data_IF_420281038451
#
_entry.id   IF_420281038451
#
_cell.length_a   1.000
_cell.length_b   1.000
_cell.length_c   1.000
_cell.angle_alpha   90.00
_cell.angle_beta   90.00
_cell.angle_gamma   90.00
#
_symmetry.space_group_name_H-M   'P 1'
#
loop_
_entity.id
_entity.type
_entity.pdbx_description
1 polymer ?
#
# COMPACT_ATOMS: atom_id res chain seq x y z
N UNK A 1 3.80 2.48 -37.15
CA UNK A 1 4.95 3.30 -36.37
C UNK A 1 4.72 3.11 -35.22
N UNK A 2 6.10 2.99 -34.57
CA UNK A 2 6.03 2.86 -33.18
C UNK A 2 5.73 4.06 -32.65
N UNK A 3 5.01 3.93 -31.45
CA UNK A 3 4.36 5.45 -30.54
C UNK A 3 5.81 5.45 -29.52
N UNK A 4 5.55 7.34 -29.15
CA UNK A 4 6.20 7.99 -28.71
C UNK A 4 6.72 6.77 -27.13
N UNK A 5 5.85 6.93 -26.40
CA UNK A 5 6.12 5.53 -25.33
C UNK A 5 6.50 4.41 -25.80
N UNK A 6 6.67 3.64 -26.81
CA UNK A 6 7.65 2.48 -27.29
C UNK A 6 8.58 2.86 -27.22
N UNK A 7 9.07 4.24 -28.08
CA UNK A 7 10.23 4.37 -28.28
C UNK A 7 10.86 4.96 -27.19
N UNK A 8 10.41 5.72 -26.04
CA UNK A 8 11.28 5.99 -24.69
C UNK A 8 11.31 4.59 -23.98
N UNK A 9 10.76 3.40 -24.16
CA UNK A 9 10.65 2.10 -23.12
C UNK A 9 11.60 1.27 -23.77
N UNK A 10 11.92 1.88 -25.28
CA UNK A 10 13.13 1.03 -25.83
C UNK A 10 14.50 1.42 -25.09
N UNK A 11 14.44 2.91 -25.54
CA UNK A 11 15.24 3.69 -25.13
C UNK A 11 15.97 3.67 -23.24
N UNK A 12 14.80 3.35 -22.87
CA UNK A 12 14.81 3.35 -21.01
C UNK A 12 16.23 2.48 -20.53
N UNK A 13 15.72 1.34 -21.31
CA UNK A 13 15.90 -0.34 -21.08
C UNK A 13 17.61 -0.02 -21.43
N UNK A 14 18.26 0.63 -22.44
CA UNK A 14 19.54 1.27 -22.21
C UNK A 14 20.15 1.26 -20.62
N UNK A 15 19.57 2.29 -20.07
CA UNK A 15 20.04 3.00 -18.76
C UNK A 15 19.64 2.30 -17.52
N UNK A 16 18.23 1.88 -17.40
CA UNK A 16 17.65 1.71 -16.34
C UNK A 16 16.97 0.08 -16.59
N UNK A 17 17.15 -1.14 -15.62
CA UNK A 17 16.79 -2.37 -15.80
C UNK A 17 15.26 -2.28 -16.28
N UNK A 18 15.09 -3.30 -17.21
CA UNK A 18 14.23 -3.83 -17.82
C UNK A 18 13.31 -2.36 -17.71
N UNK A 19 14.34 -1.13 -18.10
CA UNK A 19 13.26 0.54 -18.60
C UNK A 19 12.57 1.07 -17.72
N UNK A 20 12.17 0.50 -16.11
CA UNK A 20 11.35 0.80 -15.09
C UNK A 20 12.44 1.15 -13.59
N UNK A 21 11.91 1.75 -12.75
CA UNK A 21 12.77 1.82 -11.52
C UNK A 21 11.68 1.13 -10.58
N UNK A 22 10.44 0.51 -11.04
CA UNK A 22 9.96 -0.43 -10.53
C UNK A 22 9.30 -1.59 -11.37
N UNK A 23 9.18 -3.30 -10.78
CA UNK A 23 9.07 -4.07 -11.95
C UNK A 23 7.94 -4.34 -12.53
N UNK A 24 6.76 -3.67 -12.09
CA UNK A 24 5.14 -3.80 -12.06
C UNK A 24 5.17 -2.63 -13.14
N UNK A 25 5.82 -1.82 -13.70
CA UNK A 25 5.33 -0.49 -14.16
C UNK A 25 5.69 -0.87 -15.91
N UNK A 26 6.71 -2.36 -15.98
CA UNK A 26 7.17 -2.63 -17.60
C UNK A 26 6.08 -3.31 -18.01
N UNK A 27 4.56 -3.59 -17.30
CA UNK A 27 3.41 -4.42 -18.38
C UNK A 27 3.92 -5.51 -18.44
N UNK A 28 4.53 -6.33 -18.30
CA UNK A 28 5.25 -7.40 -18.27
C UNK A 28 4.15 -8.77 -18.37
N UNK A 29 3.31 -8.24 -16.87
CA UNK A 29 2.10 -9.38 -17.01
C UNK A 29 1.06 -9.27 -18.11
N UNK A 30 0.66 -8.16 -18.51
CA UNK A 30 -0.26 -7.94 -19.33
C UNK A 30 0.04 -7.96 -20.78
N UNK A 31 1.50 -8.13 -21.15
CA UNK A 31 1.98 -8.49 -22.31
C UNK A 31 1.58 -7.65 -23.36
N UNK A 32 2.33 -6.02 -22.92
CA UNK A 32 2.01 -4.76 -23.60
C UNK A 32 3.20 -3.89 -23.14
N UNK A 33 3.80 -2.96 -24.18
CA UNK A 33 4.81 -2.07 -23.75
C UNK A 33 4.21 -1.06 -23.28
N UNK A 34 4.65 -0.79 -21.88
CA UNK A 34 3.93 0.49 -20.97
C UNK A 34 3.77 1.88 -21.37
N UNK A 35 2.85 2.59 -21.14
CA UNK A 35 2.89 4.10 -21.68
C UNK A 35 3.91 5.14 -20.67
N UNK A 36 4.24 6.17 -21.37
CA UNK A 36 4.85 6.71 -20.56
C UNK A 36 4.30 8.51 -20.44
N UNK A 37 4.02 8.68 -19.15
CA UNK A 37 3.15 9.58 -18.82
C UNK A 37 3.79 11.12 -18.67
N UNK A 38 3.22 11.81 -19.35
CA UNK A 38 3.86 13.20 -19.60
C UNK A 38 3.36 14.48 -18.26
N UNK A 39 1.99 13.93 -18.28
CA UNK A 39 1.32 14.77 -17.25
C UNK A 39 0.42 14.19 -16.58
N UNK A 40 -0.29 14.66 -15.27
CA UNK A 40 -1.61 14.38 -14.63
C UNK A 40 -2.01 15.24 -13.99
N UNK A 41 -3.16 15.23 -14.20
CA UNK A 41 -4.59 16.23 -13.05
C UNK A 41 -6.02 15.77 -13.04
N UNK A 42 -6.27 15.77 -11.47
CA UNK A 42 -8.13 15.48 -11.09
C UNK A 42 -7.66 13.82 -10.98
N UNK A 43 -8.42 12.99 -11.68
CA UNK A 43 -8.88 11.67 -12.02
C UNK A 43 -8.14 11.35 -13.08
N UNK A 44 -7.11 12.08 -14.41
CA UNK A 44 -6.90 11.94 -15.49
C UNK A 44 -5.07 11.80 -15.50
N UNK A 45 -4.57 10.46 -16.65
CA UNK A 45 -3.53 10.93 -16.67
C UNK A 45 -3.26 11.09 -18.55
N UNK A 46 -2.18 11.78 -18.80
CA UNK A 46 -1.78 11.71 -20.24
C UNK A 46 -0.33 11.27 -20.79
N UNK A 47 -0.75 10.35 -21.53
CA UNK A 47 0.91 9.87 -22.10
C UNK A 47 2.05 10.92 -23.10
N UNK A 48 2.81 10.71 -23.34
CA UNK A 48 4.19 11.07 -24.22
C UNK A 48 3.07 11.27 -25.78
N UNK A 49 2.39 10.18 -26.18
CA UNK A 49 1.47 10.34 -27.32
C UNK A 49 0.40 10.90 -27.60
N UNK A 50 -0.10 11.77 -26.17
CA UNK A 50 -1.32 12.86 -26.53
C UNK A 50 -2.72 12.19 -26.03
N UNK A 51 -2.65 10.90 -25.61
CA UNK A 51 -3.99 10.38 -25.41
C UNK A 51 -4.05 10.32 -23.89
N UNK A 52 -4.84 10.52 -23.17
CA UNK A 52 -5.63 11.16 -21.96
C UNK A 52 -6.44 9.73 -21.66
N UNK A 53 -5.88 9.04 -20.22
CA UNK A 53 -6.96 7.94 -19.51
C UNK A 53 -7.38 8.38 -17.80
N UNK A 54 -8.60 7.75 -17.59
CA UNK A 54 -8.89 7.87 -16.19
C UNK A 54 -8.24 6.79 -15.75
N UNK A 55 -7.60 7.37 -14.24
CA UNK A 55 -6.71 6.59 -13.79
C UNK A 55 -6.73 6.09 -12.67
N UNK A 56 -7.24 4.61 -12.61
CA UNK A 56 -7.61 3.81 -11.64
C UNK A 56 -6.07 3.50 -9.98
N UNK A 57 -5.19 4.00 -10.90
CA UNK A 57 -3.89 3.57 -9.80
C UNK A 57 -3.40 4.29 -9.04
N UNK A 58 -3.86 6.03 -9.34
CA UNK A 58 -3.44 6.98 -8.24
C UNK A 58 -2.26 6.72 -7.36
N UNK A 59 -1.25 6.74 -8.78
CA UNK A 59 -0.03 6.53 -8.50
C UNK A 59 0.64 5.36 -7.15
N UNK A 60 -0.69 4.36 -7.52
CA UNK A 60 -0.41 3.12 -6.23
C UNK A 60 -0.53 3.99 -4.98
N UNK A 61 -1.99 4.72 -4.65
CA UNK A 61 -2.67 5.01 -3.24
C UNK A 61 -2.50 5.93 -3.31
N UNK A 62 -1.44 7.26 -3.01
CA UNK A 62 -0.90 8.33 -2.53
C UNK A 62 -2.06 9.36 -3.05
N UNK A 63 -3.03 9.39 -4.35
CA UNK A 63 -3.82 10.05 -4.94
C UNK A 63 -5.34 9.71 -4.40
N UNK A 64 -5.56 9.82 -3.10
CA UNK A 64 -6.73 10.05 -2.82
C UNK A 64 -7.36 11.14 -2.88
N UNK A 65 -7.08 12.62 -2.99
CA UNK A 65 -7.61 13.76 -3.80
C UNK A 65 -7.42 13.77 -4.92
N UNK A 66 -6.90 12.80 -6.13
CA UNK A 66 -6.60 13.00 -7.47
C UNK A 66 -5.12 13.60 -7.49
N UNK A 67 -4.99 13.54 -9.06
CA UNK A 67 -3.70 13.88 -9.23
C UNK A 67 -3.39 15.43 -9.40
N UNK A 68 -2.36 16.11 -8.53
CA UNK A 68 -2.11 17.72 -9.01
C UNK A 68 -2.88 18.31 -8.36
N UNK A 69 -3.49 17.92 -6.99
CA UNK A 69 -4.62 18.88 -6.49
C UNK A 69 -3.95 20.40 -6.36
N UNK A 70 -4.50 21.50 -6.38
CA UNK A 70 -3.99 23.15 -6.75
C UNK A 70 -3.29 23.65 -5.38
N UNK A 71 -4.53 23.30 -4.18
CA UNK A 71 -3.80 23.36 -2.89
C UNK A 71 -2.88 23.07 -2.28
N UNK A 72 -2.05 21.64 -2.91
CA UNK A 72 -1.19 20.93 -2.29
C UNK A 72 -0.07 21.11 -3.69
N UNK A 73 0.38 21.85 -4.42
CA UNK A 73 1.23 22.18 -5.35
C UNK A 73 1.24 23.63 -5.13
N UNK A 74 0.55 24.38 -4.74
CA UNK A 74 0.99 26.03 -4.61
C UNK A 74 1.61 25.66 -3.19
N UNK A 75 1.63 25.17 -2.33
CA UNK A 75 1.84 24.82 -1.22
C UNK A 75 3.47 24.66 -1.06
N UNK A 76 3.35 23.29 -2.50
CA UNK A 76 4.37 22.81 -2.10
C UNK A 76 5.78 23.71 -3.01
N UNK A 77 5.00 24.64 -4.11
CA UNK A 77 6.05 25.43 -4.90
C UNK A 77 6.63 26.42 -3.94
N UNK A 78 5.45 26.90 -2.95
CA UNK A 78 6.12 28.16 -1.95
C UNK A 78 6.58 27.70 -0.94
N UNK A 79 6.80 26.25 -0.59
CA UNK A 79 7.92 25.25 0.29
C UNK A 79 9.09 25.69 -0.55
N UNK A 80 8.82 25.48 -1.89
CA UNK A 80 10.75 25.58 -2.51
C UNK A 80 11.10 26.78 -2.31
N UNK A 81 10.90 27.82 -2.36
CA UNK A 81 11.58 29.21 -2.58
C UNK A 81 12.04 29.59 -1.01
N UNK A 82 12.03 28.71 -0.10
CA UNK A 82 12.47 28.95 1.44
C UNK A 82 14.11 27.41 1.27
N UNK A 83 13.78 26.79 0.39
CA UNK A 83 14.87 25.48 -0.11
C UNK A 83 14.15 24.01 0.05
N UNK A 84 15.23 23.49 -0.42
CA UNK A 84 14.16 22.22 -0.21
C UNK A 84 14.95 21.31 0.63
N UNK A 85 15.65 21.17 1.56
CA UNK A 85 16.28 20.50 2.81
C UNK A 85 17.29 21.53 3.50
N UNK A 86 17.36 21.13 4.64
CA UNK A 86 18.25 21.99 5.50
C UNK A 86 19.06 21.09 6.65
N UNK A 87 19.43 19.51 6.45
CA UNK A 87 19.88 19.05 7.77
C UNK A 87 19.84 19.36 8.65
N UNK A 88 18.51 20.29 9.15
CA UNK A 88 18.51 20.31 10.56
C UNK A 88 16.60 20.31 10.97
N UNK A 89 16.37 20.33 12.05
CA UNK A 89 14.89 19.82 12.25
C UNK A 89 14.06 21.33 11.84
N UNK A 90 12.88 21.18 11.08
CA UNK A 90 11.67 21.74 11.18
C UNK A 90 10.65 22.10 11.32
N UNK A 91 9.68 23.10 11.51
CA UNK A 91 8.29 23.36 12.28
C UNK A 91 7.45 22.68 11.62
N UNK A 92 7.68 22.35 10.06
CA UNK A 92 6.58 21.75 9.31
C UNK A 92 6.68 19.68 9.62
N UNK A 93 8.14 19.12 10.50
CA UNK A 93 8.24 18.05 10.88
C UNK A 93 7.39 18.11 12.20
N UNK A 94 7.32 18.68 13.29
CA UNK A 94 6.46 18.97 14.59
C UNK A 94 5.10 19.14 14.13
N UNK A 95 4.63 19.71 13.48
CA UNK A 95 2.96 20.03 12.71
C UNK A 95 2.50 18.39 12.26
N UNK A 96 3.58 18.10 10.81
CA UNK A 96 2.71 16.23 10.67
C UNK A 96 3.06 15.48 11.71
N UNK A 97 3.34 15.67 12.62
CA UNK A 97 3.68 15.06 13.62
C UNK A 97 2.09 14.87 14.54
N UNK A 98 2.13 16.46 14.92
CA UNK A 98 0.71 16.18 15.58
C UNK A 98 -0.40 15.95 14.63
N UNK A 99 -0.34 16.13 13.63
CA UNK A 99 -1.09 15.80 12.74
C UNK A 99 -1.66 13.83 12.81
N UNK A 100 -0.85 13.54 12.21
CA UNK A 100 -0.84 11.78 12.55
C UNK A 100 -1.02 10.98 14.08
N UNK A 101 -0.24 11.79 15.01
CA UNK A 101 -1.02 11.92 16.41
C UNK A 101 -2.29 11.96 16.81
N UNK A 102 -3.04 13.13 16.15
CA UNK A 102 -4.14 13.32 16.34
C UNK A 102 -5.25 12.05 15.79
N UNK A 103 -4.78 11.70 14.56
CA UNK A 103 -5.54 10.81 13.87
C UNK A 103 -5.48 9.35 14.43
N UNK A 104 -4.44 9.05 14.93
CA UNK A 104 -3.52 7.57 14.89
C UNK A 104 -3.42 7.26 16.12
N UNK A 105 -4.39 6.66 17.21
CA UNK A 105 -4.20 6.72 18.44
C UNK A 105 -2.76 5.74 18.96
N UNK A 106 -3.03 4.74 17.89
CA UNK A 106 -1.49 3.70 18.51
C UNK A 106 -0.45 4.39 18.32
N UNK A 107 -0.30 5.32 17.66
CA UNK A 107 0.68 6.58 17.85
C UNK A 107 0.98 7.87 18.60
N UNK A 108 2.01 7.34 19.94
CA UNK A 108 1.82 8.61 20.81
C UNK A 108 3.22 9.60 20.29
N UNK A 109 3.69 8.72 19.78
CA UNK A 109 5.56 9.39 19.32
C UNK A 109 5.30 8.67 17.57
N UNK A 110 6.16 9.16 16.90
CA UNK A 110 6.42 8.67 15.29
C UNK A 110 7.71 9.65 15.09
N UNK A 111 8.69 8.65 13.97
CA UNK A 111 9.45 9.41 13.26
C UNK A 111 8.95 9.10 11.73
N UNK A 112 9.71 10.35 10.77
CA UNK A 112 10.03 10.32 9.38
C UNK A 112 10.67 9.50 8.70
N UNK A 113 10.51 8.68 7.77
CA UNK A 113 11.44 8.28 7.09
C UNK A 113 10.61 8.74 5.54
N UNK A 114 12.12 8.28 4.00
CA UNK A 114 11.58 8.16 3.22
C UNK A 114 10.81 7.45 2.15
N UNK A 115 10.38 6.45 2.69
CA UNK A 115 9.45 4.95 2.13
C UNK A 115 8.59 4.31 2.88
N UNK A 116 7.64 3.58 2.54
CA UNK A 116 7.13 2.71 3.75
C UNK A 116 7.98 1.74 3.94
N UNK A 117 8.97 1.07 2.57
CA UNK A 117 10.33 0.46 2.81
C UNK A 117 10.82 0.73 4.15
N UNK A 118 11.27 1.74 4.73
CA UNK A 118 12.25 2.27 5.47
C UNK A 118 11.33 2.54 6.68
N UNK A 119 10.33 2.67 6.76
CA UNK A 119 9.41 2.39 7.60
C UNK A 119 8.72 1.17 8.36
N UNK A 120 8.20 0.55 7.53
CA UNK A 120 8.44 -0.91 8.01
C UNK A 120 9.65 -1.77 8.41
N UNK A 121 10.93 -1.22 8.09
CA UNK A 121 12.28 -2.54 8.23
C UNK A 121 12.50 -1.26 10.03
N UNK A 122 11.90 -0.23 10.08
CA UNK A 122 12.06 0.52 11.16
C UNK A 122 11.62 0.68 12.29
N UNK A 123 10.53 0.24 12.17
CA UNK A 123 9.31 -0.61 13.04
C UNK A 123 9.77 -2.00 13.46
N UNK A 124 9.88 -2.77 12.84
CA UNK A 124 10.46 -4.24 13.19
C UNK A 124 11.47 -4.23 13.55
N UNK A 125 12.82 -3.24 13.77
CA UNK A 125 14.06 -2.98 14.25
C UNK A 125 13.15 -2.76 15.48
N UNK A 126 12.58 -1.28 15.71
CA UNK A 126 11.85 -0.99 16.99
C UNK A 126 11.18 -2.49 18.18
N UNK A 127 10.68 -2.90 17.42
CA UNK A 127 9.92 -4.03 17.91
C UNK A 127 11.02 -5.22 18.39
N UNK A 128 11.90 -5.58 17.91
CA UNK A 128 12.95 -6.48 18.27
C UNK A 128 13.77 -5.61 19.47
N UNK A 129 14.28 -4.54 19.08
CA UNK A 129 15.03 -4.02 20.16
C UNK A 129 13.88 -3.77 21.44
N UNK A 130 12.94 -3.58 21.33
CA UNK A 130 11.78 -3.60 22.98
C UNK A 130 11.77 -4.88 22.78
N UNK A 131 11.40 -5.55 22.57
CA UNK A 131 11.01 -7.11 23.16
C UNK A 131 12.28 -7.86 23.62
N UNK A 132 13.46 -7.96 22.78
CA UNK A 132 14.17 -8.53 23.19
C UNK A 132 14.36 -9.86 21.69
N UNK A 133 13.11 -9.49 21.33
CA UNK A 133 13.00 -11.30 20.66
C UNK A 133 13.07 -11.34 19.03
N UNK A 134 13.58 -12.29 18.39
CA UNK A 134 14.27 -12.78 16.70
C UNK A 134 12.96 -12.12 15.70
N UNK A 135 11.91 -13.48 15.99
CA UNK A 135 11.56 -13.68 14.98
C UNK A 135 10.27 -12.83 14.85
N UNK A 136 10.08 -12.32 13.41
CA UNK A 136 8.53 -11.84 12.77
C UNK A 136 7.97 -12.83 12.47
N UNK A 137 6.25 -12.75 12.36
CA UNK A 137 5.29 -13.22 11.41
C UNK A 137 4.85 -12.41 10.65
N UNK A 138 4.95 -12.70 9.37
CA UNK A 138 4.17 -11.57 8.19
C UNK A 138 3.19 -13.00 7.67
N UNK A 139 2.38 -12.55 6.59
CA UNK A 139 1.25 -13.25 5.76
C UNK A 139 1.57 -13.30 4.71
N UNK A 140 1.26 -14.68 3.69
CA UNK A 140 1.09 -14.80 2.53
C UNK A 140 0.65 -14.01 1.67
N UNK A 141 1.48 -13.48 0.52
CA UNK A 141 0.52 -12.56 -0.11
C UNK A 141 0.85 -11.35 0.40
N UNK A 142 1.00 -10.88 1.40
CA UNK A 142 1.18 -9.16 1.76
C UNK A 142 2.69 -8.71 1.21
N UNK A 143 2.53 -7.06 1.11
CA UNK A 143 4.28 -7.18 0.58
C UNK A 143 4.21 -5.79 1.78
N UNK A 144 5.62 -6.11 2.54
CA UNK A 144 5.71 -4.73 3.59
C UNK A 144 7.24 -4.04 2.89
N UNK A 145 7.40 -3.98 1.74
CA UNK A 145 8.29 -3.13 1.16
C UNK A 145 9.55 -4.68 0.64
N UNK A 146 10.94 -3.28 0.39
CA UNK A 146 11.58 -4.88 -0.36
C UNK A 146 13.01 -4.77 0.87
N UNK A 147 12.71 -4.48 2.37
CA UNK A 147 13.65 -4.97 3.03
C UNK A 147 14.16 -6.68 2.73
N UNK A 148 15.62 -7.26 3.02
CA UNK A 148 15.99 -9.03 3.08
C UNK A 148 15.22 -9.09 3.55
N UNK A 149 14.74 -9.03 4.86
CA UNK A 149 14.11 -9.88 5.61
C UNK A 149 12.46 -9.88 5.83
N UNK A 150 12.21 -9.50 4.82
CA UNK A 150 10.67 -9.53 4.31
C UNK A 150 10.79 -10.54 2.89
N UNK A 151 11.84 -9.71 1.87
CA UNK A 151 11.36 -10.86 0.65
C UNK A 151 11.46 -12.37 0.74
N UNK A 152 10.39 -12.75 1.34
CA UNK A 152 10.57 -14.52 2.29
C UNK A 152 9.41 -15.20 1.90
N UNK A 153 9.38 -16.06 1.27
CA UNK A 153 7.91 -17.21 0.70
C UNK A 153 7.92 -18.05 2.25
N UNK A 154 6.76 -18.82 2.24
CA UNK A 154 6.83 -19.93 2.63
C UNK A 154 7.20 -21.53 2.41
N UNK A 155 8.27 -21.92 3.01
CA UNK A 155 8.83 -23.02 2.75
C UNK A 155 8.03 -24.81 2.50
N UNK A 156 8.15 -25.79 2.17
CA UNK A 156 6.82 -27.23 1.93
C UNK A 156 6.12 -27.17 3.14
N UNK A 157 6.31 -26.77 4.41
CA UNK A 157 5.06 -27.20 5.06
C UNK A 157 5.22 -25.65 6.34
N UNK A 158 4.04 -25.83 6.93
CA UNK A 158 3.87 -24.75 7.83
C UNK A 158 4.39 -24.33 8.75
N UNK A 159 5.49 -25.42 9.39
CA UNK A 159 7.15 -25.06 10.66
C UNK A 159 8.05 -25.46 9.64
N UNK A 160 7.99 -24.98 8.72
CA UNK A 160 9.79 -24.83 7.61
C UNK A 160 10.05 -24.24 7.45
N UNK A 161 11.25 -24.21 7.62
CA UNK A 161 11.98 -22.90 7.20
C UNK A 161 11.82 -21.80 6.13
N UNK A 162 11.45 -20.90 6.50
CA UNK A 162 11.50 -19.74 5.67
C UNK A 162 12.37 -19.53 4.33
N UNK A 163 12.29 -19.25 2.89
CA UNK A 163 13.28 -19.49 2.21
C UNK A 163 12.87 -17.90 1.53
N UNK A 164 13.98 -17.79 0.78
CA UNK A 164 14.24 -16.30 0.05
C UNK A 164 13.43 -16.47 -0.99
N UNK A 165 12.69 -15.12 -1.48
CA UNK A 165 11.91 -15.18 -2.37
C UNK A 165 12.80 -14.11 -3.15
N UNK A 166 13.90 -13.44 -3.39
CA UNK A 166 14.73 -12.78 -4.30
C UNK A 166 16.33 -13.46 -4.12
N UNK A 167 16.49 -13.53 -5.08
CA UNK A 167 18.45 -13.70 -5.07
C UNK A 167 18.91 -12.39 -4.57
N UNK A 168 20.34 -13.27 -3.63
CA UNK A 168 21.02 -11.73 -3.08
C UNK A 168 20.51 -11.46 -1.98
N UNK A 169 19.14 -12.57 -1.28
CA UNK A 169 19.19 -12.34 0.29
C UNK A 169 19.55 -13.88 0.83
N UNK A 170 20.47 -13.83 1.92
CA UNK A 170 20.88 -14.63 2.65
C UNK A 170 20.11 -15.29 3.50
N UNK A 171 20.11 -16.95 3.43
CA UNK A 171 19.73 -17.70 4.04
C UNK A 171 19.28 -17.54 5.68
N UNK A 172 20.82 -16.92 6.25
CA UNK A 172 21.13 -16.83 7.46
C UNK A 172 20.14 -15.43 8.12
N UNK A 173 19.35 -14.46 6.97
CA UNK A 173 18.76 -13.24 7.11
C UNK A 173 16.86 -13.72 7.20
N UNK A 174 16.66 -14.30 5.99
CA UNK A 174 15.24 -14.92 5.52
C UNK A 174 14.71 -15.44 7.17
N UNK A 175 15.39 -16.63 7.60
CA UNK A 175 15.13 -17.28 8.74
C UNK A 175 14.36 -16.95 10.60
N UNK A 176 14.86 -15.35 10.07
CA UNK A 176 14.12 -14.83 11.05
C UNK A 176 12.69 -14.29 10.98
N UNK A 177 12.02 -14.58 9.77
CA UNK A 177 10.78 -14.20 9.36
C UNK A 177 10.02 -15.36 8.85
N UNK A 178 8.99 -15.52 9.78
CA UNK A 178 8.15 -16.96 9.74
C UNK A 178 6.66 -16.33 9.01
N UNK A 179 6.24 -17.12 8.09
CA UNK A 179 5.31 -17.13 7.17
C UNK A 179 3.97 -17.75 7.43
N UNK A 180 2.56 -16.74 7.81
CA UNK A 180 1.32 -17.53 8.46
C UNK A 180 0.24 -17.04 6.66
N UNK A 181 -0.54 -17.89 7.15
CA UNK A 181 -1.55 -17.71 5.80
C UNK A 181 -2.80 -16.69 6.20
N UNK A 182 -3.10 -16.10 5.52
CA UNK A 182 -3.76 -14.70 5.61
C UNK A 182 -5.08 -15.40 6.02
N UNK A 183 -6.33 -14.83 6.94
CA UNK A 183 -7.47 -15.30 7.37
C UNK A 183 -7.36 -16.65 7.82
N UNK A 184 -6.08 -17.02 8.00
CA UNK A 184 -5.82 -18.73 9.02
C UNK A 184 -5.34 -18.18 10.06
N UNK A 185 -6.46 -18.10 11.27
CA UNK A 185 -6.10 -18.31 12.89
C UNK A 185 -5.16 -19.10 13.13
N UNK A 186 -5.64 -20.49 12.44
CA UNK A 186 -4.75 -21.85 13.28
C UNK A 186 -3.17 -22.14 12.46
N UNK A 187 -3.22 -21.51 11.28
CA UNK A 187 -1.65 -21.20 10.57
C UNK A 187 -0.60 -19.81 11.90
N UNK A 188 -1.62 -19.32 12.45
CA UNK A 188 -0.77 -18.28 13.43
C UNK A 188 -0.95 -19.19 14.41
N UNK A 189 -1.51 -19.98 15.34
CA UNK A 189 -1.71 -20.48 16.48
C UNK A 189 -0.65 -21.36 16.23
N UNK A 190 0.08 -22.25 15.01
CA UNK A 190 0.89 -23.32 15.22
C UNK A 190 2.42 -22.44 15.34
N UNK A 191 2.58 -21.39 14.68
CA UNK A 191 3.80 -20.36 15.09
C UNK A 191 4.13 -20.18 16.28
N UNK A 192 2.74 -19.71 16.89
CA UNK A 192 3.06 -19.30 18.28
C UNK A 192 3.53 -20.26 19.02
N UNK A 193 3.17 -21.61 18.92
CA UNK A 193 3.42 -22.66 19.93
C UNK A 193 4.65 -22.98 19.53
N UNK A 194 4.82 -22.86 17.74
CA UNK A 194 6.66 -23.46 17.77
C UNK A 194 7.61 -22.37 18.65
N UNK A 195 7.04 -21.27 17.83
CA UNK A 195 7.97 -20.30 18.39
C UNK A 195 7.95 -19.33 19.65
N UNK A 196 6.78 -20.22 20.84
CA UNK A 196 6.33 -19.41 22.04
C UNK A 196 7.23 -18.56 22.50
N UNK A 197 7.23 -17.19 22.96
CA UNK A 197 7.80 -16.42 23.46
C UNK A 197 9.29 -16.16 22.73
N UNK A 198 9.21 -16.49 21.39
CA UNK A 198 10.69 -15.78 20.42
C UNK A 198 9.88 -14.70 19.33
N UNK A 199 8.83 -15.05 19.22
CA UNK A 199 8.29 -13.61 18.40
C UNK A 199 8.56 -12.45 19.07
N UNK A 200 8.77 -11.64 18.25
CA UNK A 200 8.67 -10.05 18.52
C UNK A 200 7.71 -9.67 18.11
N UNK A 201 7.23 -9.46 16.69
CA UNK A 201 5.94 -8.96 16.28
C UNK A 201 5.27 -9.88 14.82
N UNK A 202 4.11 -9.69 14.63
CA UNK A 202 3.10 -9.63 14.15
C UNK A 202 3.62 -9.16 12.94
N UNK A 203 3.54 -8.48 11.84
CA UNK A 203 3.22 -7.43 10.98
C UNK A 203 2.21 -8.43 10.03
N UNK A 204 1.17 -7.40 10.06
CA UNK A 204 -0.27 -7.48 8.68
C UNK A 204 -0.55 -6.34 8.41
N UNK A 205 -0.84 -6.45 7.01
CA UNK A 205 -1.71 -5.19 5.75
C UNK A 205 -3.01 -5.54 6.77
N UNK A 206 -3.79 -4.97 7.70
CA UNK A 206 -4.95 -4.88 7.94
C UNK A 206 -6.18 -5.23 7.12
N UNK A 207 -6.01 -4.56 5.84
CA UNK A 207 -6.38 -5.11 4.22
C UNK A 207 -5.17 -5.14 3.66
N UNK A 208 -5.08 -6.84 3.14
CA UNK A 208 -3.85 -7.01 2.04
C UNK A 208 -4.50 -6.27 0.67
N UNK A 209 -3.47 -5.68 0.12
CA UNK A 209 -3.84 -4.76 -1.08
C UNK A 209 -2.77 -5.21 -2.40
N UNK A 210 -1.47 -6.04 -1.91
CA UNK A 210 -0.78 -6.93 -2.98
C UNK A 210 -0.73 -7.91 -3.07
N UNK A 211 -1.90 -8.65 -2.70
CA UNK A 211 -2.76 -9.64 -3.72
C UNK A 211 -3.57 -9.87 -4.83
N UNK A 212 -4.44 -8.83 -4.42
CA UNK A 212 -5.08 -7.44 -4.98
C UNK A 212 -6.14 -7.29 -3.82
N UNK A 213 -7.61 -6.67 -3.13
CA UNK A 213 -7.66 -6.23 -1.84
C UNK A 213 -8.20 -7.46 -1.65
N UNK A 214 -7.71 -7.98 -0.52
CA UNK A 214 -8.37 -9.38 -0.01
C UNK A 214 -8.67 -8.39 1.72
N UNK A 215 -10.15 -8.43 1.70
CA UNK A 215 -10.39 -7.44 3.06
C UNK A 215 -10.28 -8.86 4.32
N UNK A 216 -9.98 -8.46 5.79
CA UNK A 216 -9.59 -9.75 7.17
C UNK A 216 -11.14 -10.22 7.02
N UNK A 217 -11.18 -11.79 7.08
CA UNK A 217 -12.58 -11.92 7.88
C UNK A 217 -12.82 -11.36 9.05
N UNK A 218 -14.29 -11.43 9.20
CA UNK A 218 -14.63 -10.68 10.90
C UNK A 218 -14.11 -11.59 12.12
N UNK A 219 -13.18 -11.41 12.80
CA UNK A 219 -12.69 -11.78 14.07
C UNK A 219 -11.02 -12.13 13.99
N UNK A 220 -10.51 -11.97 12.42
CA UNK A 220 -9.14 -12.02 12.32
C UNK A 220 -8.32 -11.04 13.11
N UNK A 221 -8.77 -10.16 12.53
CA UNK A 221 -7.66 -8.89 13.45
C UNK A 221 -7.74 -8.78 15.09
N UNK A 222 -8.74 -8.96 15.31
CA UNK A 222 -9.06 -9.45 17.05
C UNK A 222 -8.19 -10.66 17.19
N UNK A 223 -8.48 -11.63 16.81
CA UNK A 223 -7.31 -12.82 16.96
C UNK A 223 -5.91 -12.31 17.51
N UNK A 224 -5.29 -12.01 15.96
CA UNK A 224 -4.14 -10.95 16.20
C UNK A 224 -3.97 -10.37 17.07
N UNK A 225 -4.73 -9.53 17.19
CA UNK A 225 -4.48 -8.24 18.73
C UNK A 225 -4.60 -9.25 20.24
N UNK A 226 -5.38 -10.41 20.14
CA UNK A 226 -5.40 -11.15 21.77
C UNK A 226 -4.00 -12.23 21.37
N UNK A 227 -3.90 -12.83 20.53
CA UNK A 227 -2.40 -13.61 20.43
C UNK A 227 -1.32 -13.15 20.62
N UNK A 228 -1.11 -11.50 19.79
CA UNK A 228 0.46 -11.10 20.51
C UNK A 228 -0.10 -10.84 21.68
N UNK A 229 -1.11 -10.21 22.59
CA UNK A 229 -1.14 -9.46 23.40
C UNK A 229 -0.36 -10.87 25.05
N UNK A 230 -1.48 -12.33 24.70
CA UNK A 230 -1.14 -13.26 25.41
C UNK A 230 -0.02 -13.76 25.33
N UNK A 231 1.09 -13.75 24.11
CA UNK A 231 2.28 -13.97 24.18
C UNK A 231 3.48 -12.91 24.59
N UNK A 232 3.34 -11.66 24.42
CA UNK A 232 3.78 -10.92 24.66
C UNK A 232 4.67 -10.24 24.00
N UNK A 233 4.24 -10.33 22.42
CA UNK A 233 4.77 -10.01 21.18
C UNK A 233 4.05 -8.60 20.60
N UNK A 234 4.35 -8.09 19.63
CA UNK A 234 3.86 -6.54 19.29
C UNK A 234 2.92 -6.59 18.18
N UNK A 235 1.83 -6.26 18.17
CA UNK A 235 1.13 -6.13 16.61
C UNK A 235 1.60 -5.10 15.48
N UNK A 236 2.14 -5.17 14.81
CA UNK A 236 2.26 -4.11 14.20
C UNK A 236 0.88 -3.95 12.75
N UNK A 237 0.12 -2.89 12.57
CA UNK A 237 -0.53 -2.65 11.43
C UNK A 237 0.41 -2.26 9.95
N UNK A 238 0.64 -2.38 9.14
CA UNK A 238 1.23 -1.58 7.84
C UNK A 238 0.06 -0.90 7.45
N UNK A 239 0.24 0.36 7.68
CA UNK A 239 -1.23 0.85 7.10
C UNK A 239 -0.16 2.08 5.87
N UNK A 240 0.40 1.43 4.83
CA UNK A 240 0.97 2.55 3.97
C UNK A 240 -0.25 2.37 3.11
N UNK A 241 -1.14 1.34 2.90
CA UNK A 241 -1.82 1.72 2.34
C UNK A 241 -3.27 1.74 2.35
N UNK A 242 -4.17 1.87 3.73
CA UNK A 242 -5.00 1.68 4.65
C UNK A 242 -4.85 3.41 5.46
N UNK A 243 -4.12 3.41 5.89
CA UNK A 243 -3.91 4.75 6.85
C UNK A 243 -4.00 6.17 5.96
N UNK A 244 -5.17 6.87 6.55
CA UNK A 244 -5.86 8.01 5.75
C UNK A 244 -6.69 7.83 4.54
N UNK A 245 -6.98 6.36 4.23
CA UNK A 245 -7.83 6.32 3.18
C UNK A 245 -9.34 5.06 3.53
N UNK A 246 -8.93 4.34 4.48
CA UNK A 246 -10.46 3.66 4.89
C UNK A 246 -10.99 4.75 6.25
N UNK A 247 -10.25 5.37 6.76
CA UNK A 247 -11.06 6.65 7.75
C UNK A 247 -9.84 7.30 7.91
N UNK A 248 -10.20 8.72 8.37
CA UNK A 248 -8.90 9.47 8.48
C UNK A 248 -7.85 8.71 10.28
N UNK A 249 -8.88 8.22 10.75
CA UNK A 249 -8.05 7.45 11.86
C UNK A 249 -6.66 5.85 11.00
N UNK A 250 -7.07 5.79 9.54
CA UNK A 250 -6.80 4.58 8.64
C UNK A 250 -7.90 3.09 9.50
N UNK A 251 -6.95 2.02 9.06
CA UNK A 251 -7.74 0.93 9.20
C UNK A 251 -8.26 0.74 11.02
N UNK A 252 -7.02 0.82 11.33
CA UNK A 252 -7.12 1.07 13.37
C UNK A 252 -8.44 1.66 13.71
N UNK A 253 -8.81 2.52 13.21
CA UNK A 253 -9.87 3.29 13.52
C UNK A 253 -11.56 2.51 13.17
N UNK A 254 -11.47 2.25 11.78
CA UNK A 254 -12.12 1.47 11.05
C UNK A 254 -12.45 0.16 11.07
N UNK A 255 -11.38 -0.71 11.38
CA UNK A 255 -11.96 -1.75 12.28
C UNK A 255 -11.65 -1.81 13.86
N UNK A 256 -11.26 -0.65 14.66
CA UNK A 256 -11.60 -0.94 15.79
C UNK A 256 -10.54 -1.24 16.92
N UNK A 257 -9.36 -1.61 15.85
CA UNK A 257 -8.08 -2.71 16.38
C UNK A 257 -7.23 -1.52 16.87
N UNK A 258 -6.77 -1.41 17.73
CA UNK A 258 -5.46 -0.59 18.59
C UNK A 258 -4.03 -1.46 18.09
N UNK A 259 -3.18 -1.33 17.26
CA UNK A 259 -1.96 -1.63 17.22
C UNK A 259 -1.08 -1.48 18.09
N UNK A 260 0.32 -2.24 18.28
CA UNK A 260 1.10 -1.37 19.01
C UNK A 260 2.05 -0.21 18.28
N UNK A 261 2.30 -0.80 17.07
CA UNK A 261 2.98 -0.05 16.09
C UNK A 261 2.47 0.25 14.73
N UNK A 262 2.31 1.50 14.27
CA UNK A 262 1.85 1.65 12.85
C UNK A 262 3.18 1.99 11.71
N UNK A 263 2.64 1.86 10.38
CA UNK A 263 3.44 2.12 9.67
C UNK A 263 2.80 2.51 8.49
N UNK A 264 2.91 4.06 8.39
CA UNK A 264 2.36 4.87 6.85
C UNK A 264 3.76 5.54 5.99
N UNK A 265 2.64 5.39 4.65
CA UNK A 265 3.54 6.16 3.40
C UNK A 265 2.30 6.85 2.43
N UNK A 266 2.81 6.62 1.36
CA UNK A 266 1.54 6.90 0.13
C UNK A 266 0.82 8.18 0.61
N UNK A 267 -0.26 8.32 1.29
CA UNK A 267 -1.39 9.64 1.60
C UNK A 267 -0.44 10.24 2.50
N UNK A 268 0.12 10.02 3.49
CA UNK A 268 0.92 10.68 4.92
C UNK A 268 2.19 11.34 3.75
N UNK A 269 2.56 11.36 2.56
CA UNK A 269 3.69 11.98 1.68
C UNK A 269 2.49 12.98 0.35
N UNK A 270 1.71 13.20 0.52
CA UNK A 270 0.79 13.30 -0.69
C UNK A 270 1.49 13.99 -1.77
N UNK A 271 1.71 12.44 -2.09
CA UNK A 271 2.72 12.51 -3.79
C UNK A 271 3.92 12.15 -3.84
N UNK A 272 4.67 13.11 -2.67
CA UNK A 272 6.28 12.81 -2.35
C UNK A 272 6.93 11.42 -1.51
N UNK A 273 7.86 10.97 -1.95
CA UNK A 273 8.60 10.01 -1.05
C UNK A 273 8.61 10.49 0.62
N UNK A 274 7.33 9.64 0.79
CA UNK A 274 7.47 9.39 2.79
C UNK A 274 7.20 8.31 3.06
N UNK A 275 7.66 7.68 4.16
CA UNK A 275 7.21 6.97 5.08
C UNK A 275 7.28 7.56 6.71
N UNK A 276 6.43 7.16 7.40
CA UNK A 276 6.39 7.26 8.98
C UNK A 276 6.42 6.00 9.93
N UNK A 277 7.16 5.96 10.43
CA UNK A 277 6.34 4.50 11.56
C UNK A 277 6.30 5.21 13.15
N UNK A 278 5.47 4.84 14.07
CA UNK A 278 5.41 5.13 15.36
C UNK A 278 4.64 4.05 15.93
N UNK A 279 4.45 4.27 17.32
CA UNK A 279 3.58 3.59 18.18
C UNK A 279 3.48 4.39 19.74
N UNK A 280 3.39 3.23 20.74
CA UNK A 280 3.25 3.97 21.78
C UNK A 280 4.75 4.58 22.28
N UNK A 281 4.31 5.95 23.30
CA UNK A 281 5.94 6.07 23.80
C UNK A 281 6.83 5.28 24.44
N UNK A 282 6.49 4.13 25.46
CA UNK A 282 7.49 3.64 26.27
C UNK A 282 8.00 2.73 24.90
N UNK A 283 7.15 2.28 23.74
CA UNK A 283 8.30 1.39 22.66
C UNK A 283 9.48 2.45 21.55
N UNK A 284 8.70 3.69 21.33
CA UNK A 284 9.85 4.56 20.58
C UNK A 284 10.51 5.21 22.02
N UNK A 285 10.63 5.22 22.63
CA UNK A 285 11.66 5.65 23.35
C UNK A 285 13.66 4.40 23.11
N UNK A 286 12.94 3.43 22.73
CA UNK A 286 14.17 2.60 22.49
C UNK A 286 14.83 3.10 21.01
N UNK A 287 14.15 4.18 20.81
CA UNK A 287 14.85 4.42 19.14
C UNK A 287 16.08 5.16 19.72
N UNK A 288 16.62 5.56 19.17
CA UNK A 288 18.13 6.94 19.39
C UNK A 288 17.33 8.32 19.38
N UNK A 289 17.78 9.19 19.48
CA UNK A 289 18.97 9.43 20.38
C UNK A 289 18.20 8.95 22.05
N UNK A 290 16.94 8.63 22.19
CA UNK A 290 16.41 7.86 23.48
C UNK A 290 16.66 6.63 24.10
N UNK A 291 17.16 5.41 22.84
CA UNK A 291 17.53 4.47 22.97
C UNK A 291 18.38 4.13 22.12
N UNK A 292 18.79 2.74 21.83
CA UNK A 292 19.95 2.46 21.30
C UNK A 292 19.27 1.52 19.64
N UNK A 293 18.08 1.53 19.73
CA UNK A 293 17.38 1.02 18.19
C UNK A 293 17.82 2.51 17.10
N UNK A 294 18.53 2.27 16.63
CA UNK A 294 19.70 3.12 15.60
C UNK A 294 18.74 3.14 14.05
N UNK A 295 18.00 4.72 14.30
CA UNK A 295 17.39 4.33 12.76
C UNK A 295 17.77 6.17 12.03
N UNK A 296 18.25 6.86 10.59
CA UNK A 296 19.00 7.93 10.71
C UNK A 296 18.61 8.00 9.02
N UNK A 297 17.97 9.10 8.45
CA UNK A 297 18.03 9.65 7.04
C UNK A 297 18.18 10.80 6.58
N UNK A 298 19.07 11.25 6.16
CA UNK A 298 19.34 12.68 5.52
C UNK A 298 18.32 13.89 4.91
N UNK A 299 17.77 12.63 4.63
CA UNK A 299 16.15 13.88 3.90
C UNK A 299 14.57 13.49 5.02
N UNK A 300 15.27 12.54 5.75
CA UNK A 300 13.82 12.24 6.81
C UNK A 300 13.23 13.96 7.28
N UNK A 301 12.07 13.81 6.69
CA UNK A 301 11.27 14.91 7.10
C UNK A 301 11.59 16.59 6.49
N UNK A 302 12.24 16.37 5.32
CA UNK A 302 12.43 17.11 4.70
C UNK A 302 11.22 18.33 4.10
N UNK A 303 11.39 19.14 4.32
CA UNK A 303 10.19 20.47 4.17
C UNK A 303 9.25 20.12 3.00
N UNK A 304 9.24 19.79 1.97
CA UNK A 304 9.08 19.28 0.76
C UNK A 304 8.00 18.57 1.22
N UNK A 305 8.07 17.64 1.22
CA UNK A 305 7.45 16.03 1.59
C UNK A 305 6.46 16.60 2.63
N UNK A 306 6.96 17.36 3.89
CA UNK A 306 6.58 17.81 5.30
C UNK A 306 4.90 18.00 4.22
N UNK A 307 5.35 19.50 3.58
CA UNK A 307 4.19 20.26 3.05
C UNK A 307 3.10 19.28 2.43
N UNK A 308 3.75 18.81 1.55
CA UNK A 308 3.00 17.98 0.44
C UNK A 308 2.06 17.14 1.70
N UNK A 309 2.30 16.37 2.47
CA UNK A 309 1.61 15.59 3.44
C UNK A 309 1.01 16.77 4.43
N UNK A 310 1.21 17.68 4.98
CA UNK A 310 0.47 18.34 5.96
C UNK A 310 -0.78 19.16 4.93
N UNK A 311 -0.82 19.21 4.34
CA UNK A 311 -1.99 20.05 3.40
C UNK A 311 -2.77 19.01 2.38
N UNK A 312 -2.41 17.96 2.21
CA UNK A 312 -3.38 16.57 1.63
C UNK A 312 -3.95 15.98 3.78
N UNK A 313 -3.20 16.03 4.27
CA UNK A 313 -3.71 15.86 5.76
C UNK A 313 -5.25 16.75 6.14
N UNK A 314 -4.11 17.94 5.96
CA UNK A 314 -5.68 19.23 6.26
C UNK A 314 -6.58 19.37 5.39
N UNK A 315 -6.73 18.77 4.12
CA UNK A 315 -7.66 18.88 2.66
C UNK A 315 -8.47 17.61 3.52
N UNK A 316 -7.79 16.22 3.73
CA UNK A 316 -8.95 15.12 4.41
C UNK A 316 -9.58 15.44 5.32
N UNK A 317 -9.11 16.26 6.92
CA UNK A 317 -9.27 16.90 7.85
C UNK A 317 -11.00 17.86 7.94
N UNK A 318 -10.77 18.93 6.70
CA UNK A 318 -11.42 19.63 6.35
C UNK A 318 -12.90 18.88 5.59
N UNK A 319 -12.51 17.99 5.11
CA UNK A 319 -13.54 17.59 4.05
C UNK A 319 -14.22 15.90 4.82
N UNK A 320 -14.20 15.24 5.80
CA UNK A 320 -14.32 14.16 6.61
C UNK A 320 -15.64 13.36 5.35
N UNK A 321 -16.33 13.73 5.08
CA UNK A 321 -17.59 13.23 3.85
C UNK A 321 -16.78 12.58 2.66
N UNK A 322 -15.66 12.63 2.64
CA UNK A 322 -14.65 12.24 1.20
C UNK A 322 -14.50 10.61 1.18
N UNK A 323 -14.66 10.09 2.48
CA UNK A 323 -14.77 8.92 2.67
C UNK A 323 -15.98 8.18 2.23
N UNK A 324 -16.97 8.57 3.07
CA UNK A 324 -18.38 8.18 2.44
C UNK A 324 -18.69 8.08 0.70
N UNK A 325 -17.94 9.16 0.19
CA UNK A 325 -18.45 9.69 -1.11
C UNK A 325 -17.40 8.66 -1.91
N UNK A 326 -16.47 8.12 -1.51
CA UNK A 326 -15.37 7.14 -2.18
C UNK A 326 -16.12 5.82 -1.71
N UNK A 327 -16.65 5.36 -0.85
CA UNK A 327 -17.19 4.40 -0.79
C UNK A 327 -18.15 3.93 -1.60
N UNK A 328 -18.84 5.01 -1.65
CA UNK A 328 -19.85 5.06 -2.68
C UNK A 328 -20.06 4.65 -4.20
N UNK A 329 -18.68 5.61 -4.21
CA UNK A 329 -18.60 5.31 -5.93
C UNK A 329 -18.00 4.13 -6.15
N UNK A 330 -16.99 3.32 -5.34
CA UNK A 330 -16.42 2.04 -5.08
C UNK A 330 -17.49 1.14 -5.36
N UNK A 331 -18.36 1.30 -4.19
CA UNK A 331 -19.40 0.34 -4.03
C UNK A 331 -20.54 -0.28 -5.52
N UNK A 332 -20.70 1.11 -6.07
CA UNK A 332 -21.12 1.34 -7.66
C UNK A 332 -21.09 0.37 -8.83
N UNK A 333 -19.50 0.94 -8.26
CA UNK A 333 -18.29 0.67 -9.60
C UNK A 333 -18.36 -1.27 -9.08
N UNK A 334 -18.49 -1.66 -8.52
CA UNK A 334 -17.77 -2.93 -7.95
C UNK A 334 -19.48 -3.67 -8.33
N UNK A 335 -20.24 -3.09 -8.05
CA UNK A 335 -21.92 -3.72 -8.12
C UNK A 335 -21.81 -3.88 -9.72
N UNK A 336 -21.48 -3.29 -10.42
CA UNK A 336 -21.56 -3.07 -11.79
C UNK A 336 -21.19 -3.80 -12.54
N UNK A 337 -19.78 -4.12 -11.98
CA UNK A 337 -18.55 -5.28 -12.52
C UNK A 337 -19.26 -6.65 -12.06
N UNK A 338 -19.81 -6.39 -10.79
CA UNK A 338 -21.02 -8.18 -10.19
C UNK A 338 -21.82 -8.40 -11.15
N UNK A 339 -22.48 -7.38 -12.16
CA UNK A 339 -23.62 -8.06 -12.44
C UNK A 339 -23.17 -8.20 -14.33
N UNK A 340 -22.12 -7.06 -14.63
CA UNK A 340 -21.59 -7.89 -16.20
C UNK A 340 -21.10 -8.68 -16.39
N UNK A 341 -19.92 -9.29 -15.09
CA UNK A 341 -19.85 -10.41 -15.47
C UNK A 341 -20.00 -12.04 -14.87
N UNK A 342 -21.32 -11.73 -13.92
CA UNK A 342 -21.77 -12.70 -13.41
C UNK A 342 -20.64 -13.60 -12.68
N UNK A 343 -21.22 -14.55 -12.15
CA UNK A 343 -20.08 -15.96 -11.44
C UNK A 343 -18.69 -16.38 -12.50
N UNK A 344 -18.24 -15.40 -13.29
CA UNK A 344 -17.15 -15.28 -14.29
C UNK A 344 -16.28 -14.54 -13.18
N UNK A 345 -16.65 -14.03 -12.08
CA UNK A 345 -15.48 -13.09 -11.54
C UNK A 345 -15.46 -12.97 -9.79
N UNK A 346 -14.91 -12.42 -8.79
CA UNK A 346 -14.82 -12.73 -7.52
C UNK A 346 -14.86 -10.89 -7.69
N UNK A 347 -15.50 -9.96 -6.92
CA UNK A 347 -15.16 -8.57 -7.15
C UNK A 347 -15.34 -8.53 -5.20
N UNK A 348 -13.80 -8.01 -4.82
CA UNK A 348 -13.54 -7.31 -3.08
C UNK A 348 -13.99 -5.62 -3.16
N UNK A 349 -14.07 -5.42 -2.31
CA UNK A 349 -13.91 -3.84 -2.17
C UNK A 349 -14.34 -3.66 -0.64
N UNK A 350 -13.44 -2.65 -0.27
CA UNK A 350 -13.83 -1.85 0.92
C UNK A 350 -13.07 -0.20 1.01
N UNK A 351 -13.94 0.71 1.83
CA UNK A 351 -13.66 1.64 1.34
C UNK A 351 -13.72 2.35 0.08
N UNK A 352 -12.46 2.90 -0.56
CA UNK A 352 -11.78 3.43 -1.99
C UNK A 352 -11.04 2.47 -2.61
N UNK A 353 -10.86 1.11 -2.47
CA UNK A 353 -10.45 0.08 -2.54
C UNK A 353 -11.35 -0.93 -3.73
N UNK A 354 -10.32 -1.65 -4.57
CA UNK A 354 -11.34 -2.82 -4.93
C UNK A 354 -11.02 -3.45 -5.83
N UNK A 355 -10.55 -5.00 -6.30
CA UNK A 355 -10.47 -5.34 -7.29
C UNK A 355 -11.25 -6.86 -7.73
N UNK A 356 -11.12 -6.73 -9.39
CA UNK A 356 -11.87 -7.75 -9.66
C UNK A 356 -10.69 -9.12 -10.62
N UNK A 357 -11.27 -9.81 -9.74
CA UNK A 357 -10.60 -11.23 -9.67
C UNK A 357 -11.58 -12.34 -10.77
N UNK A 358 -10.47 -12.91 -11.49
CA UNK A 358 -11.17 -13.39 -13.00
C UNK A 358 -11.25 -14.80 -12.55
N UNK A 359 -12.11 -15.31 -11.23
CA UNK A 359 -12.40 -16.38 -10.83
C UNK A 359 -13.68 -16.55 -10.09
N UNK A 360 -14.11 -17.66 -10.26
CA UNK A 360 -15.27 -17.82 -9.48
C UNK A 360 -15.69 -18.52 -8.22
N UNK A 361 -14.04 -18.57 -7.75
CA UNK A 361 -13.68 -18.81 -6.06
C UNK A 361 -14.27 -17.54 -5.36
N UNK A 362 -14.34 -17.51 -4.01
CA UNK A 362 -14.41 -16.30 -3.57
C UNK A 362 -13.03 -16.28 -2.95
N UNK A 363 -12.31 -15.50 -3.25
CA UNK A 363 -10.49 -14.63 -2.96
C UNK A 363 -11.22 -14.15 -1.46
N UNK A 364 -10.50 -14.79 -0.55
CA UNK A 364 -10.39 -14.61 0.99
C UNK A 364 -8.68 -14.90 1.31
N UNK A 365 -7.81 -15.09 0.56
CA UNK A 365 -6.30 -15.34 0.93
C UNK A 365 -5.71 -15.33 -0.56
N UNK A 366 -3.98 -16.10 -0.41
CA UNK A 366 -3.26 -15.59 -1.48
C UNK A 366 -3.89 -16.83 -2.55
N UNK A 367 -3.89 -17.60 -1.63
CA UNK A 367 -4.08 -19.46 -2.62
C UNK A 367 -5.34 -18.81 -3.40
N UNK A 368 -6.42 -18.85 -2.83
CA UNK A 368 -7.22 -18.23 -3.49
C UNK A 368 -7.54 -17.18 -4.65
N UNK A 369 -6.59 -15.85 -4.33
CA UNK A 369 -6.40 -15.15 -5.69
C UNK A 369 -5.52 -15.18 -6.66
N UNK A 370 -4.59 -16.86 -6.25
CA UNK A 370 -3.79 -17.57 -7.35
C UNK A 370 -4.50 -18.38 -8.28
N UNK A 371 -5.96 -18.70 -7.90
CA UNK A 371 -7.31 -19.19 -9.03
C UNK A 371 -7.46 -18.24 -10.14
N UNK A 372 -7.29 -17.02 -10.01
CA UNK A 372 -7.63 -15.80 -11.14
C UNK A 372 -6.86 -16.35 -12.28
N UNK A 373 -7.57 -16.07 -13.61
CA UNK A 373 -7.00 -16.23 -14.96
C UNK A 373 -6.63 -14.87 -14.90
N UNK A 374 -5.43 -15.08 -15.04
CA UNK A 374 -4.39 -13.81 -15.61
C UNK A 374 -3.76 -13.79 -16.69
N UNK A 375 -4.78 -14.45 -17.80
CA UNK A 375 -4.46 -14.32 -19.16
C UNK A 375 -5.43 -13.18 -19.65
N UNK A 376 -6.99 -14.08 -18.53
CA UNK A 376 -8.78 -13.28 -18.81
C UNK A 376 -7.71 -11.70 -18.33
N UNK A 377 -7.55 -11.56 -17.07
CA UNK A 377 -7.33 -9.92 -16.40
C UNK A 377 -6.56 -9.29 -17.99
N UNK A 378 -5.01 -10.14 -18.10
CA UNK A 378 -4.43 -9.36 -19.22
C UNK A 378 -5.25 -8.31 -20.65
N UNK A 379 -6.41 -9.69 -21.06
CA UNK A 379 -7.01 -8.98 -21.72
C UNK A 379 -7.76 -7.80 -21.86
N UNK A 380 -8.71 -8.22 -20.36
CA UNK A 380 -9.35 -7.14 -19.78
C UNK A 380 -8.14 -5.83 -19.58
N UNK A 381 -7.30 -5.91 -19.09
CA UNK A 381 -6.35 -4.29 -18.86
C UNK A 381 -6.48 -3.92 -20.28
N UNK A 382 -5.91 -4.71 -21.13
CA UNK A 382 -5.34 -3.98 -22.37
C UNK A 382 -6.64 -3.40 -23.72
N UNK A 383 -8.05 -3.92 -23.45
CA UNK A 383 -9.49 -3.75 -23.63
C UNK A 383 -9.64 -2.15 -22.62
N UNK A 384 -9.65 -2.36 -21.21
CA UNK A 384 -9.94 -0.89 -20.57
C UNK A 384 -8.72 0.03 -20.62
N UNK A 385 -7.59 -0.61 -21.38
CA UNK A 385 -6.00 1.00 -21.69
C UNK A 385 -6.72 1.23 -22.90
N UNK A 386 -6.87 0.89 -24.13
CA UNK A 386 -7.57 1.45 -25.24
C UNK A 386 -9.27 1.76 -25.19
N UNK A 387 -9.43 1.77 -24.53
CA UNK A 387 -10.72 2.68 -24.51
C UNK A 387 -10.59 4.42 -23.34
N UNK A 388 -9.03 4.13 -22.91
CA UNK A 388 -8.81 5.31 -21.92
C UNK A 388 -9.03 5.22 -20.76
N UNK A 389 -9.39 3.70 -20.31
CA UNK A 389 -9.08 3.66 -18.58
C UNK A 389 -8.05 3.26 -18.27
N UNK A 390 -6.92 3.69 -17.27
CA UNK A 390 -5.62 2.91 -16.55
C UNK A 390 -6.10 2.21 -15.72
N UNK A 391 -5.58 0.96 -15.45
CA UNK A 391 -5.85 0.44 -14.77
C UNK A 391 -4.25 -0.56 -14.13
N UNK A 392 -3.90 -1.08 -12.95
CA UNK A 392 -3.04 -1.49 -12.51
C UNK A 392 -2.76 -3.13 -13.74
N UNK A 393 -1.54 -2.98 -13.62
CA UNK A 393 -1.18 -4.25 -15.17
C UNK A 393 -0.62 -5.49 -14.53
N UNK A 394 -1.42 -5.64 -13.57
CA UNK A 394 -1.58 -6.99 -12.77
C UNK A 394 -2.77 -7.34 -11.75
N UNK A 395 -3.19 -8.42 -11.91
CA UNK A 395 -4.41 -8.96 -11.47
C UNK A 395 -4.36 -8.73 -9.61
N UNK A 396 -3.35 -8.64 -9.17
CA UNK A 396 -2.80 -8.75 -7.83
C UNK A 396 -2.67 -7.46 -7.61
N UNK A 397 -3.10 -6.59 -7.63
CA UNK A 397 -2.75 -5.03 -7.54
C UNK A 397 -3.90 -4.69 -7.33
N UNK A 398 -4.43 -3.30 -6.94
CA UNK A 398 -5.60 -2.84 -6.00
C UNK A 398 -6.25 -1.92 -7.40
N UNK A 399 -7.06 -1.47 -7.19
CA UNK A 399 -7.96 -0.35 -8.01
C UNK A 399 -8.46 0.94 -6.98
N UNK A 400 -7.84 1.87 -7.30
CA UNK A 400 -8.41 3.00 -6.15
C UNK A 400 -8.78 3.92 -6.94
N UNK A 401 -10.10 4.86 -5.98
CA UNK A 401 -10.91 5.82 -6.28
C UNK A 401 -10.42 6.80 -5.68
N UNK A 402 -10.92 8.23 -6.12
CA UNK A 402 -10.09 9.40 -5.67
C UNK A 402 -10.82 10.05 -6.08
N UNK A 403 -10.95 11.28 -4.58
CA UNK A 403 -11.88 12.54 -4.87
C UNK A 403 -12.16 13.15 -5.99
N UNK A 404 -11.27 12.98 -6.78
CA UNK A 404 -11.15 13.76 -8.46
C UNK A 404 -12.22 12.52 -9.32
N UNK A 405 -12.47 11.68 -9.28
CA UNK A 405 -13.06 10.74 -10.07
C UNK A 405 -14.63 11.29 -10.13
N UNK A 406 -15.07 11.85 -10.93
CA UNK A 406 -16.30 12.24 -11.61
C UNK A 406 -17.52 11.31 -11.46
N UNK A 407 -18.56 11.42 -11.50
CA UNK A 407 -19.65 10.49 -11.54
C UNK A 407 -19.59 10.16 -13.31
N UNK A 408 -19.38 10.88 -14.36
CA UNK A 408 -19.10 10.84 -15.48
C UNK A 408 -17.55 9.86 -15.75
N UNK A 409 -16.76 9.90 -15.18
CA UNK A 409 -15.89 8.59 -14.80
C UNK A 409 -16.02 7.19 -14.65
N UNK A 410 -17.06 6.58 -13.69
CA UNK A 410 -17.53 6.14 -13.00
C UNK A 410 -18.05 5.72 -14.09
N UNK A 411 -18.95 6.57 -14.22
CA UNK A 411 -20.42 6.21 -15.73
C UNK A 411 -19.70 5.31 -16.97
N UNK A 412 -18.33 6.08 -17.47
CA UNK A 412 -17.71 5.89 -18.70
C UNK A 412 -16.76 4.13 -18.22
N UNK A 413 -16.43 4.23 -17.49
CA UNK A 413 -16.00 2.95 -17.16
C UNK A 413 -16.66 1.82 -16.74
N UNK A 414 -17.70 1.90 -16.06
CA UNK A 414 -18.74 0.83 -16.30
C UNK A 414 -19.48 0.34 -17.13
N UNK A 415 -19.23 1.60 -18.31
CA UNK A 415 -19.72 1.18 -20.01
C UNK A 415 -18.88 -0.13 -20.41
N UNK A 416 -17.64 0.72 -20.22
CA UNK A 416 -16.47 -0.59 -20.94
C UNK A 416 -16.43 -1.43 -20.26
N UNK A 417 -16.61 -1.79 -19.12
CA UNK A 417 -16.50 -3.11 -18.01
C UNK A 417 -17.89 -3.49 -18.86
N UNK A 418 -18.99 -3.31 -19.61
CA UNK A 418 -19.95 -4.14 -19.55
C UNK A 418 -19.77 -4.37 -21.06
N UNK A 419 -19.02 -3.98 -21.72
CA UNK A 419 -18.70 -3.64 -23.51
C UNK A 419 -17.94 -4.96 -23.18
N UNK A 420 -16.76 -5.06 -22.62
CA UNK A 420 -15.91 -5.97 -22.22
C UNK A 420 -16.41 -7.47 -22.27
N UNK A 421 -17.13 -7.59 -20.63
CA UNK A 421 -17.80 -8.69 -20.58
C UNK A 421 -19.12 -9.32 -21.71
N UNK A 422 -19.32 -8.53 -22.42
CA UNK A 422 -20.17 -9.35 -23.23
C UNK A 422 -19.43 -9.75 -24.32
N UNK A 423 -18.16 -10.05 -24.51
CA UNK A 423 -17.57 -10.16 -25.75
C UNK A 423 -17.30 -11.81 -25.27
#
# INVERSE_FOLDING_TARGET
MQTESEQLFEESKKYIPGGVNSPVRAFGSVGRSPIFIKKAKGSRIFDEDGREYIDYVCSWGPGILGHAKETVIEAVKAACDDGLTFGAPTRKELEIAELITAHMPSMEMSRMVNSGTEAVMSAIRAARGFTGRDYIVKFKGCYHGHSDGLLVKAGSGVITQTVANSAGVPEGYAKYTLVAEYNDEESVKQLFNAYKGQIAAIIVEPVAANMGVVPPKAGFLEFLRDITQTDGALLIFDEVITGFRLAPGGAQEYFHIKPDLTTLGKIVGGGMPVGTYGCRREIMQCVAPLGEVYQAGTLSGNPIAMTAGIETLKLLDAHPEVYAKLEGKTAGLAQAAREAFGDRVCVNQIGSLMSIFFTDKQVVDMDTAMTSDTKQYAAFFRYMLDHGINLAPSQFEAMFISDAHTEEDIRKTIDVIKEFAHR
#
